data_IF_388732439658
#
_entry.id   IF_388732439658
#
_cell.length_a   1.000
_cell.length_b   1.000
_cell.length_c   1.000
_cell.angle_alpha   90.00
_cell.angle_beta   90.00
_cell.angle_gamma   90.00
#
_symmetry.space_group_name_H-M   'P 1'
#
loop_
_entity.id
_entity.type
_entity.pdbx_description
1 polymer ?
#
# COMPACT_ATOMS: atom_id res chain seq x y z
N UNK A 1 -8.50 23.02 6.60
CA UNK A 1 -9.04 23.29 5.25
C UNK A 1 -10.06 22.39 4.80
N UNK A 2 -10.74 22.37 3.88
CA UNK A 2 -11.62 21.47 3.21
C UNK A 2 -11.27 20.71 2.01
N UNK A 3 -12.14 19.28 2.16
CA UNK A 3 -11.07 18.41 1.44
C UNK A 3 -11.56 18.83 -0.44
N UNK A 4 -12.79 20.08 -0.31
CA UNK A 4 -12.74 20.46 -1.56
C UNK A 4 -11.72 21.00 -1.98
N UNK A 5 -10.71 21.48 -1.17
CA UNK A 5 -9.48 22.69 -1.82
C UNK A 5 -8.80 22.05 -2.17
N UNK A 6 -8.56 20.28 -1.94
CA UNK A 6 -7.78 19.13 -2.36
C UNK A 6 -7.65 19.08 -3.95
N UNK A 7 -7.15 19.07 -4.74
CA UNK A 7 -7.31 18.31 -6.15
C UNK A 7 -7.70 17.06 -6.00
N UNK A 8 -8.64 16.76 -7.02
CA UNK A 8 -9.86 15.32 -6.75
C UNK A 8 -8.96 14.22 -7.19
N UNK A 9 -7.23 14.42 -8.29
CA UNK A 9 -6.76 13.37 -8.51
C UNK A 9 -6.00 12.59 -7.34
N UNK A 10 -5.55 13.81 -6.18
CA UNK A 10 -4.87 13.45 -5.57
C UNK A 10 -5.42 12.35 -4.42
N UNK A 11 -6.77 12.58 -4.00
CA UNK A 11 -7.56 12.11 -3.15
C UNK A 11 -8.11 10.58 -3.68
N UNK A 12 -8.34 10.85 -5.17
CA UNK A 12 -8.63 9.49 -6.02
C UNK A 12 -7.38 8.66 -6.09
N UNK A 13 -6.11 8.75 -6.20
CA UNK A 13 -4.74 8.37 -5.85
C UNK A 13 -4.80 7.39 -4.60
N UNK A 14 -4.80 8.43 -3.50
CA UNK A 14 -4.93 7.86 -1.83
C UNK A 14 -5.82 6.55 -2.05
N UNK A 15 -7.16 6.81 -2.65
CA UNK A 15 -8.44 5.96 -2.45
C UNK A 15 -8.00 4.50 -3.28
N UNK A 16 -7.75 4.87 -4.11
CA UNK A 16 -7.03 4.10 -5.07
C UNK A 16 -6.00 2.76 -4.92
N UNK A 17 -5.21 3.24 -4.05
CA UNK A 17 -4.16 2.99 -3.81
C UNK A 17 -4.47 2.50 -2.16
N UNK A 18 -5.15 2.80 -1.70
CA UNK A 18 -4.96 1.66 -0.30
C UNK A 18 -6.69 0.71 -1.19
N UNK A 19 -7.06 0.83 -1.81
CA UNK A 19 -8.13 -0.73 -2.43
C UNK A 19 -7.21 -1.54 -3.50
N UNK A 20 -6.13 -0.93 -4.06
CA UNK A 20 -5.55 -1.80 -4.53
C UNK A 20 -4.31 -2.71 -3.69
N UNK A 21 -3.44 -1.75 -2.69
CA UNK A 21 -3.16 -2.53 -1.42
C UNK A 21 -3.81 -3.71 -0.82
N UNK A 22 -4.90 -2.98 -0.76
CA UNK A 22 -6.01 -4.50 0.15
C UNK A 22 -6.19 -5.23 -0.76
N UNK A 23 -6.49 -5.42 -2.29
CA UNK A 23 -6.82 -6.94 -3.27
C UNK A 23 -5.58 -7.42 -3.19
N UNK A 24 -4.34 -7.13 -2.99
CA UNK A 24 -2.90 -7.81 -2.67
C UNK A 24 -2.89 -8.40 -2.05
N UNK A 25 -3.95 -8.63 -0.61
CA UNK A 25 -4.02 -8.89 0.74
C UNK A 25 -3.15 -8.37 1.42
N UNK A 26 -2.59 -6.86 1.90
CA UNK A 26 -1.63 -6.21 2.06
C UNK A 26 -2.93 -5.22 3.02
N UNK A 27 -1.81 -4.95 4.28
CA UNK A 27 -2.81 -3.92 5.60
C UNK A 27 -2.00 -3.10 5.47
N UNK A 28 -1.01 -2.43 4.72
CA UNK A 28 0.00 -0.67 4.93
C UNK A 28 -0.12 -0.20 3.61
N UNK A 29 -0.61 0.35 3.48
CA UNK A 29 0.19 1.53 2.19
C UNK A 29 0.58 3.21 2.71
N UNK A 30 1.50 3.66 1.88
CA UNK A 30 2.24 4.88 2.37
C UNK A 30 1.83 6.06 0.98
N UNK A 31 2.18 6.97 1.20
CA UNK A 31 2.03 7.87 -0.08
C UNK A 31 2.93 9.22 0.39
N UNK A 32 3.28 9.69 -0.42
CA UNK A 32 3.51 11.18 -0.46
C UNK A 32 3.37 12.38 -0.25
N UNK A 33 2.58 13.34 0.00
CA UNK A 33 1.59 14.45 -0.14
C UNK A 33 2.34 15.75 0.30
N UNK A 34 1.58 17.08 -0.49
CA UNK A 34 2.21 18.12 -0.41
C UNK A 34 1.66 18.27 1.18
N UNK A 35 2.59 19.20 2.00
CA UNK A 35 3.03 19.39 3.68
C UNK A 35 1.33 20.06 3.74
N UNK A 36 1.06 20.88 2.81
CA UNK A 36 0.25 21.58 2.75
C UNK A 36 -1.48 20.91 3.12
N UNK A 37 -1.45 19.46 2.75
CA UNK A 37 -2.55 18.53 2.76
C UNK A 37 -2.72 17.65 4.01
N UNK A 38 -1.31 17.71 4.36
CA UNK A 38 -1.43 16.69 5.27
C UNK A 38 -2.44 16.43 6.87
N UNK A 39 -3.02 17.55 7.39
CA UNK A 39 -3.70 17.83 8.46
C UNK A 39 -5.06 17.23 7.68
N UNK A 40 -5.53 17.88 6.75
CA UNK A 40 -6.88 17.34 6.13
C UNK A 40 -7.32 16.03 5.73
N UNK A 41 -5.95 15.39 4.69
CA UNK A 41 -5.98 14.21 4.52
C UNK A 41 -5.78 13.31 5.87
N UNK A 42 -4.70 13.71 6.83
CA UNK A 42 -5.20 12.77 7.97
C UNK A 42 -6.38 12.74 8.46
N UNK A 43 -7.48 13.76 8.64
CA UNK A 43 -8.59 13.52 9.42
C UNK A 43 -9.20 13.10 8.37
N UNK A 44 -9.28 13.24 6.95
CA UNK A 44 -10.02 12.03 5.99
C UNK A 44 -10.21 10.68 6.41
N UNK A 45 -8.95 10.36 6.33
CA UNK A 45 -8.55 9.22 6.13
C UNK A 45 -8.75 8.15 8.21
N UNK A 46 -8.52 8.82 9.19
CA UNK A 46 -8.34 8.96 10.32
C UNK A 46 -10.48 8.23 10.50
N UNK A 47 -11.32 9.50 10.09
CA UNK A 47 -12.67 9.44 9.50
C UNK A 47 -13.38 8.52 9.14
N UNK A 48 -12.24 7.41 8.23
CA UNK A 48 -12.66 6.01 7.52
C UNK A 48 -12.58 4.95 8.77
N UNK A 49 -11.70 5.24 9.86
CA UNK A 49 -10.92 4.43 10.51
C UNK A 49 -9.78 4.17 10.61
N UNK A 50 -8.82 4.89 9.20
CA UNK A 50 -7.56 3.95 9.07
C UNK A 50 -6.97 4.62 10.03
N UNK A 51 -5.83 4.31 10.51
CA UNK A 51 -4.44 4.33 11.27
C UNK A 51 -3.52 4.91 10.64
N UNK A 52 -3.39 6.75 10.88
CA UNK A 52 -2.63 7.19 9.83
C UNK A 52 -1.20 7.59 10.88
N UNK A 53 -0.36 7.32 10.23
CA UNK A 53 1.35 7.62 10.86
C UNK A 53 1.71 8.93 9.99
N UNK A 54 2.40 10.24 10.35
CA UNK A 54 2.83 10.50 9.28
C UNK A 54 4.50 10.97 9.62
N UNK A 55 5.48 10.99 8.95
CA UNK A 55 6.69 11.41 9.01
C UNK A 55 7.45 12.63 7.89
N UNK A 56 7.82 13.46 8.92
CA UNK A 56 8.12 14.20 8.05
C UNK A 56 9.55 14.83 8.53
N UNK A 57 10.33 15.04 7.32
CA UNK A 57 11.55 16.00 7.63
C UNK A 57 11.13 17.63 7.92
N UNK A 58 11.53 18.30 9.09
CA UNK A 58 10.85 19.45 9.81
C UNK A 58 11.46 20.43 8.59
N UNK A 59 11.94 20.37 7.01
CA UNK A 59 12.03 21.84 6.20
C UNK A 59 11.83 20.86 4.98
N UNK A 60 10.93 20.11 5.14
CA UNK A 60 10.57 19.37 3.84
C UNK A 60 9.05 19.96 2.81
N UNK A 61 8.86 20.51 1.75
CA UNK A 61 7.74 20.32 1.50
C UNK A 61 6.83 19.62 1.32
N UNK A 62 7.12 18.31 1.64
CA UNK A 62 6.00 17.01 1.48
C UNK A 62 6.22 16.03 2.47
N UNK A 63 5.34 15.47 2.98
CA UNK A 63 5.13 14.36 3.92
C UNK A 63 5.41 13.16 3.90
N UNK A 64 5.72 12.32 4.26
CA UNK A 64 5.11 10.34 3.91
C UNK A 64 3.85 10.32 4.79
N UNK A 65 3.17 9.96 4.32
CA UNK A 65 2.13 9.12 5.17
C UNK A 65 2.10 7.71 5.27
N UNK A 66 1.84 7.07 6.01
CA UNK A 66 1.59 5.39 5.84
C UNK A 66 0.00 5.39 6.63
N UNK A 67 -0.01 4.31 6.25
CA UNK A 67 -1.97 4.26 6.53
C UNK A 67 -2.18 2.87 6.60
N UNK A 68 -2.67 2.48 7.56
CA UNK A 68 -2.74 1.04 7.85
C UNK A 68 -4.43 0.71 8.34
N UNK A 69 -5.05 -0.41 7.91
CA UNK A 69 -6.13 -0.94 8.05
C UNK A 69 -6.09 -2.26 8.96
N UNK A 70 -6.06 -2.22 9.92
CA UNK A 70 -5.75 -3.80 10.84
C UNK A 70 -7.03 -3.84 11.37
N UNK A 71 -7.74 -5.77 11.46
CA UNK A 71 -8.53 -6.16 11.61
C UNK A 71 -8.48 -6.40 13.02
N UNK A 72 -8.16 -5.46 13.78
CA UNK A 72 -7.95 -5.52 15.46
C UNK A 72 -9.27 -4.69 16.16
N UNK A 73 -9.39 -4.39 15.40
CA UNK A 73 -10.88 -3.53 16.65
C UNK A 73 -12.26 -3.71 15.97
N UNK A 74 -12.43 -4.96 17.20
CA UNK A 74 -13.72 -4.68 17.80
C UNK A 74 -14.18 -3.63 18.06
N UNK A 75 -14.92 -2.09 17.33
CA UNK A 75 -15.39 -1.59 18.53
C UNK A 75 -17.03 -1.10 17.02
N UNK A 76 -18.24 -0.88 17.25
CA UNK A 76 -19.12 -0.28 16.53
C UNK A 76 -18.91 1.42 16.91
N UNK A 77 -17.87 1.78 16.07
CA UNK A 77 -17.75 2.82 15.44
C UNK A 77 -18.18 3.27 14.24
N UNK A 78 -19.28 3.72 14.26
CA UNK A 78 -20.56 4.22 13.15
C UNK A 78 -19.79 5.85 13.31
N UNK A 79 -18.78 5.82 12.21
CA UNK A 79 -18.57 7.01 11.70
C UNK A 79 -19.28 7.66 11.25
N UNK A 80 -20.21 8.65 11.28
CA UNK A 80 -20.67 9.53 10.09
C UNK A 80 -19.54 9.74 9.04
N UNK A 81 -20.06 9.20 8.26
CA UNK A 81 -19.50 9.57 6.96
C UNK A 81 -19.56 10.94 6.44
N UNK A 82 -18.79 11.80 7.48
CA UNK A 82 -18.97 13.22 6.43
C UNK A 82 -18.84 13.48 5.12
N UNK A 83 -19.37 14.17 3.92
CA UNK A 83 -19.41 14.37 2.69
C UNK A 83 -20.38 12.84 2.21
N UNK A 84 -20.88 12.04 2.34
CA UNK A 84 -21.14 10.83 1.30
C UNK A 84 -20.80 11.03 -0.01
N UNK A 85 -21.03 12.31 -0.92
CA UNK A 85 -21.44 12.15 -1.62
C UNK A 85 -19.83 12.65 -2.76
N UNK A 86 -18.98 13.20 -2.31
CA UNK A 86 -17.59 13.25 -2.29
C UNK A 86 -16.71 11.81 -2.20
N UNK A 87 -17.24 10.96 -0.96
CA UNK A 87 -16.38 9.97 -1.00
C UNK A 87 -16.62 8.76 -1.91
N UNK A 88 -18.63 8.87 -2.17
CA UNK A 88 -18.72 7.65 -3.75
C UNK A 88 -18.21 8.49 -4.78
N UNK A 89 -17.77 9.29 -5.03
CA UNK A 89 -16.98 9.78 -6.21
C UNK A 89 -15.60 9.12 -6.01
N UNK A 90 -14.86 9.20 -4.71
CA UNK A 90 -13.83 8.81 -5.12
C UNK A 90 -13.79 7.81 -4.69
N UNK A 91 -14.47 6.87 -4.64
CA UNK A 91 -14.80 4.85 -4.37
C UNK A 91 -14.04 5.03 -3.15
N UNK A 92 -13.71 5.57 -2.21
CA UNK A 92 -13.22 5.15 -0.95
C UNK A 92 -14.40 4.24 -0.32
N UNK A 93 -13.70 3.68 0.22
CA UNK A 93 -14.02 2.08 1.31
C UNK A 93 -13.45 2.86 3.01
N UNK A 94 -14.33 2.37 4.39
CA UNK A 94 -14.15 1.97 5.27
C UNK A 94 -12.71 1.10 5.00
N UNK A 95 -12.05 1.18 6.64
CA UNK A 95 -11.13 0.59 7.30
C UNK A 95 -11.36 -0.85 6.99
N UNK A 96 -12.58 -1.40 7.66
CA UNK A 96 -12.82 -2.45 8.10
C UNK A 96 -13.31 -2.90 6.52
N UNK A 97 -13.82 -2.70 5.63
CA UNK A 97 -13.88 -3.35 4.22
C UNK A 97 -12.82 -3.55 3.79
N UNK A 98 -11.81 -2.09 3.74
CA UNK A 98 -10.06 -2.54 3.37
C UNK A 98 -9.88 -4.12 4.17
N UNK A 99 -9.47 -4.07 5.24
CA UNK A 99 -9.35 -5.39 6.15
C UNK A 99 -10.03 -6.40 5.42
N UNK A 100 -11.16 -6.36 5.43
CA UNK A 100 -11.79 -7.43 4.56
C UNK A 100 -11.36 -8.13 3.44
N UNK A 101 -11.28 -7.47 2.56
CA UNK A 101 -10.85 -7.42 1.09
C UNK A 101 -9.07 -7.90 1.16
N UNK A 102 -8.49 -7.41 2.54
CA UNK A 102 -7.26 -7.59 2.52
C UNK A 102 -6.91 -9.08 2.88
N UNK A 103 -8.23 -9.47 4.16
CA UNK A 103 -8.36 -10.92 4.69
C UNK A 103 -8.63 -11.83 3.57
N UNK A 104 -9.88 -11.70 2.70
CA UNK A 104 -10.07 -12.72 1.70
C UNK A 104 -9.31 -12.80 0.29
N UNK A 105 -8.50 -11.93 0.49
CA UNK A 105 -7.55 -11.75 -0.70
C UNK A 105 -6.33 -12.11 -0.57
N UNK A 106 -5.60 -12.23 0.97
CA UNK A 106 -4.97 -12.93 1.81
C UNK A 106 -4.69 -14.24 1.42
N UNK A 107 -6.02 -15.08 1.92
CA UNK A 107 -6.24 -16.24 2.08
C UNK A 107 -6.45 -16.65 0.66
N UNK A 108 -6.85 -15.97 -0.36
CA UNK A 108 -6.82 -16.21 -1.70
C UNK A 108 -5.77 -16.35 -2.46
N UNK A 109 -4.83 -15.48 -2.27
CA UNK A 109 -3.74 -15.10 -3.09
C UNK A 109 -2.31 -15.60 -1.70
N UNK A 110 -2.71 -16.12 -1.29
CA UNK A 110 -1.86 -16.76 -0.02
C UNK A 110 0.04 -16.71 -0.66
N UNK A 111 0.08 -17.43 -2.02
CA UNK A 111 0.94 -17.74 -2.58
C UNK A 111 1.48 -15.81 -2.76
N UNK A 112 0.94 -15.01 -3.26
CA UNK A 112 1.96 -14.15 -4.04
C UNK A 112 2.37 -13.07 -2.62
N UNK A 113 1.55 -13.09 -1.43
CA UNK A 113 1.84 -12.47 -0.23
C UNK A 113 2.53 -12.88 0.50
N UNK A 114 2.76 -14.45 0.37
CA UNK A 114 3.89 -15.56 1.04
C UNK A 114 5.32 -15.23 0.27
N UNK A 115 5.27 -15.04 -0.95
CA UNK A 115 6.46 -14.71 -1.52
C UNK A 115 6.92 -13.42 -1.56
N UNK A 116 6.08 -12.54 -1.23
CA UNK A 116 6.41 -10.73 -0.69
C UNK A 116 6.90 -10.71 0.92
N UNK A 117 6.27 -11.67 1.44
CA UNK A 117 6.58 -11.78 3.24
C UNK A 117 8.14 -12.92 3.11
N UNK A 118 8.13 -13.41 2.53
CA UNK A 118 9.87 -13.95 2.03
C UNK A 118 10.36 -13.38 1.79
N UNK A 119 10.54 -12.69 0.68
CA UNK A 119 11.30 -11.53 0.20
C UNK A 119 11.64 -10.55 1.46
N UNK A 120 10.55 -9.77 1.90
CA UNK A 120 11.07 -9.08 3.46
C UNK A 120 11.51 -9.47 4.38
N UNK A 121 11.73 -10.75 5.04
CA UNK A 121 12.08 -11.65 5.46
C UNK A 121 13.65 -11.74 5.56
N UNK A 122 13.36 -12.15 4.13
CA UNK A 122 15.22 -12.64 3.54
C UNK A 122 16.11 -11.50 3.59
N UNK A 123 15.05 -10.12 3.18
CA UNK A 123 15.81 -8.70 2.82
C UNK A 123 16.71 -8.64 4.10
N UNK A 124 16.40 -8.82 5.55
CA UNK A 124 16.63 -7.98 6.71
C UNK A 124 17.99 -8.84 6.69
N UNK A 125 18.80 -10.12 6.31
CA UNK A 125 19.52 -10.44 7.49
C UNK A 125 20.85 -10.07 5.83
N UNK A 126 20.25 -9.28 4.37
CA UNK A 126 21.21 -9.42 3.25
C UNK A 126 22.14 -7.86 3.64
N UNK A 127 23.47 -8.27 2.94
CA UNK A 127 24.12 -6.62 2.69
C UNK A 127 23.16 -5.97 1.26
N UNK A 128 23.47 -4.53 1.26
CA UNK A 128 22.95 -3.70 0.27
C UNK A 128 23.76 -4.06 -1.00
N UNK A 129 22.97 -4.41 -1.91
CA UNK A 129 23.63 -4.81 -3.21
C UNK A 129 23.42 -6.24 -3.02
N UNK A 130 22.76 -7.17 -2.52
CA UNK A 130 22.58 -8.56 -2.57
C UNK A 130 21.68 -8.87 -3.05
N UNK A 131 21.32 -10.24 -4.07
CA UNK A 131 20.47 -10.25 -4.16
C UNK A 131 19.20 -11.49 -3.91
N UNK A 132 18.00 -11.76 -3.72
CA UNK A 132 17.05 -12.69 -2.87
C UNK A 132 17.20 -13.92 -4.27
N UNK A 133 17.87 -14.73 -4.13
CA UNK A 133 18.34 -15.92 -5.49
C UNK A 133 17.45 -16.86 -5.21
N UNK A 134 16.18 -17.00 -4.03
CA UNK A 134 15.70 -17.95 -3.76
C UNK A 134 14.44 -18.42 -3.99
N UNK A 135 14.27 -17.12 -4.38
CA UNK A 135 12.77 -16.57 -5.09
C UNK A 135 12.85 -16.42 -6.26
N UNK A 136 12.55 -16.90 -7.55
CA UNK A 136 12.27 -17.33 -8.64
C UNK A 136 10.97 -17.36 -9.03
N UNK A 137 10.31 -16.15 -9.35
CA UNK A 137 9.09 -16.35 -10.12
C UNK A 137 9.34 -16.27 -11.81
N UNK A 138 8.29 -17.44 -12.18
CA UNK A 138 8.87 -17.61 -14.38
C UNK A 138 7.18 -16.88 -14.51
N UNK A 139 7.72 -16.34 -16.20
CA UNK A 139 6.71 -15.23 -16.56
C UNK A 139 5.34 -16.14 -17.02
N UNK A 140 5.34 -17.28 -17.02
CA UNK A 140 4.19 -18.22 -17.29
C UNK A 140 2.80 -17.98 -16.13
N UNK A 141 3.74 -17.64 -14.79
CA UNK A 141 2.28 -17.75 -13.77
C UNK A 141 2.06 -16.29 -13.74
N UNK A 142 0.26 -16.76 -12.80
CA UNK A 142 -0.18 -15.56 -12.72
C UNK A 142 0.30 -14.81 -11.47
N UNK A 143 1.34 -14.82 -10.54
CA UNK A 143 1.86 -14.73 -10.16
C UNK A 143 2.97 -13.43 -10.04
N UNK A 144 3.39 -13.92 -11.81
CA UNK A 144 4.70 -12.87 -12.25
C UNK A 144 3.79 -11.95 -12.50
N UNK A 145 3.04 -11.79 -13.59
CA UNK A 145 1.99 -10.82 -13.53
C UNK A 145 1.52 -9.53 -12.81
N UNK A 146 1.34 -10.58 -11.35
CA UNK A 146 0.63 -9.35 -9.90
C UNK A 146 2.23 -9.23 -9.34
N UNK A 147 3.21 -9.98 -9.13
CA UNK A 147 4.33 -9.16 -8.99
C UNK A 147 5.11 -8.50 -9.62
N UNK A 148 4.63 -8.28 -10.74
CA UNK A 148 5.21 -7.35 -11.46
C UNK A 148 4.29 -5.76 -11.46
N UNK A 149 2.94 -6.06 -10.51
CA UNK A 149 2.16 -4.72 -10.73
C UNK A 149 2.29 -3.49 -10.02
N UNK A 150 2.66 -2.55 -10.41
CA UNK A 150 3.27 -1.27 -9.70
C UNK A 150 3.15 -1.18 -8.64
N UNK A 151 1.47 -1.91 -7.80
CA UNK A 151 1.68 -1.79 -5.73
C UNK A 151 2.54 -2.55 -5.52
N UNK A 152 2.78 -4.10 -5.91
CA UNK A 152 3.67 -4.62 -5.66
C UNK A 152 5.03 -4.36 -5.51
N UNK A 153 5.38 -3.85 -6.46
CA UNK A 153 6.82 -3.07 -6.39
C UNK A 153 6.99 -2.01 -5.77
N UNK A 154 5.91 -0.95 -5.46
CA UNK A 154 6.39 -0.26 -5.08
C UNK A 154 6.56 -0.61 -3.35
N UNK A 155 5.53 -1.14 -2.96
CA UNK A 155 5.31 -1.95 -1.88
C UNK A 155 6.65 -2.52 -1.36
N UNK A 156 7.49 -3.14 -1.92
CA UNK A 156 8.69 -3.99 -1.81
C UNK A 156 9.82 -2.69 -2.12
N UNK A 157 9.90 -2.01 -2.22
CA UNK A 157 10.58 -0.49 -2.08
C UNK A 157 10.42 0.32 -0.61
N UNK A 158 9.89 0.65 -0.29
CA UNK A 158 9.56 0.47 1.28
C UNK A 158 10.75 -0.35 1.94
N UNK A 159 10.86 -1.44 1.71
CA UNK A 159 12.06 -2.37 2.45
C UNK A 159 12.95 -2.59 1.86
N UNK A 160 13.32 -1.13 0.51
CA UNK A 160 14.61 -1.48 -0.13
C UNK A 160 14.72 -2.88 -0.96
N UNK A 161 13.44 -3.03 -1.98
CA UNK A 161 13.75 -4.08 -2.66
C UNK A 161 13.41 -4.12 -3.86
N UNK A 162 14.47 -3.65 -4.71
CA UNK A 162 13.81 -3.60 -5.92
C UNK A 162 13.53 -4.97 -7.21
N UNK A 163 13.09 -5.00 -8.11
CA UNK A 163 13.00 -6.40 -8.78
C UNK A 163 13.41 -5.38 -10.61
N UNK A 164 13.99 -6.96 -10.95
CA UNK A 164 14.71 -6.98 -12.12
C UNK A 164 14.20 -7.92 -13.18
N UNK A 165 13.77 -7.94 -14.52
CA UNK A 165 13.81 -8.97 -15.12
C UNK A 165 15.48 -9.49 -15.42
N UNK A 166 14.97 -11.12 -15.19
CA UNK A 166 16.33 -11.98 -16.27
C UNK A 166 16.64 -11.23 -17.82
N UNK A 167 17.63 -11.68 -17.95
CA UNK A 167 18.23 -11.09 -19.15
C UNK A 167 17.15 -11.81 -20.70
N UNK A 168 16.49 -12.68 -20.52
CA UNK A 168 15.88 -13.33 -20.94
C UNK A 168 13.89 -12.88 -20.93
N UNK A 169 13.85 -12.24 -19.91
CA UNK A 169 12.90 -11.32 -19.52
C UNK A 169 11.57 -12.65 -18.96
N UNK A 170 12.22 -14.25 -18.62
CA UNK A 170 11.39 -15.32 -18.25
C UNK A 170 11.12 -15.07 -16.71
N UNK A 171 12.06 -14.41 -15.92
CA UNK A 171 12.09 -14.25 -14.67
C UNK A 171 12.44 -13.11 -13.99
N UNK A 172 11.57 -12.72 -12.60
CA UNK A 172 11.43 -11.86 -11.61
C UNK A 172 13.45 -11.96 -10.62
N UNK A 173 13.57 -10.65 -10.82
CA UNK A 173 14.86 -10.94 -9.81
C UNK A 173 14.87 -9.85 -8.96
N UNK A 174 14.59 -10.13 -7.51
CA UNK A 174 14.96 -9.47 -6.47
C UNK A 174 15.94 -9.10 -5.96
N UNK A 175 16.41 -7.72 -5.69
CA UNK A 175 17.50 -7.36 -4.94
C UNK A 175 17.42 -6.48 -4.19
N UNK A 176 18.32 -6.34 -3.17
CA UNK A 176 18.20 -5.33 -2.15
C UNK A 176 18.80 -4.71 -1.70
N UNK A 177 18.87 -2.91 -1.73
CA UNK A 177 19.50 -2.06 -1.99
C UNK A 177 19.69 -1.01 -0.63
#
# INVERSE_FOLDING_TARGET
MSLEKIELSILSDISNRIRNTAEMGLYETDFVIPKIYSNDIYKWLTAFGYIVDVRAGANEPTEKMIVRFKSTWNSEATHEYQNIRLNYMLNMIPMFEAAAIAKNNKETANKITSVINEMIEKAKNLKRGESIYDITVKRETVDFARLSSLEVLEYLLRYHISAYLSEDAEEIIFKYE
#
